data_IF_389519725559
#
_entry.id   IF_389519725559
#
_cell.length_a   1.000
_cell.length_b   1.000
_cell.length_c   1.000
_cell.angle_alpha   90.00
_cell.angle_beta   90.00
_cell.angle_gamma   90.00
#
_symmetry.space_group_name_H-M   'P 1'
#
loop_
_entity.id
_entity.type
_entity.pdbx_description
1 polymer ?
#
# COMPACT_ATOMS: atom_id res chain seq x y z
N UNK A 1 6.29 10.25 11.77
CA UNK A 1 6.38 8.91 10.86
C UNK A 1 5.24 8.89 9.51
N UNK A 2 5.43 10.52 8.94
CA UNK A 2 4.77 10.34 7.84
C UNK A 2 4.10 9.39 6.82
N UNK A 3 5.45 8.37 6.54
CA UNK A 3 5.50 7.41 5.52
C UNK A 3 4.77 6.00 5.83
N UNK A 4 5.09 5.85 7.25
CA UNK A 4 3.78 4.45 7.94
C UNK A 4 2.64 5.48 7.97
N UNK A 5 2.18 6.22 7.80
CA UNK A 5 0.76 7.00 8.07
C UNK A 5 0.14 6.37 6.36
N UNK A 6 0.68 7.24 5.44
CA UNK A 6 0.16 7.10 4.63
C UNK A 6 -0.14 5.21 3.92
N UNK A 7 1.16 4.66 4.45
CA UNK A 7 0.73 2.95 4.02
C UNK A 7 -0.21 2.32 4.67
N UNK A 8 -0.43 3.00 6.17
CA UNK A 8 -1.73 2.59 6.52
C UNK A 8 -2.97 3.27 6.11
N UNK A 9 -3.00 4.52 5.68
CA UNK A 9 -4.25 5.00 4.68
C UNK A 9 -4.39 4.28 3.56
N UNK A 10 -3.43 4.08 2.62
CA UNK A 10 -3.44 2.62 1.61
C UNK A 10 -4.45 1.73 2.33
N UNK A 11 -4.13 1.07 3.65
CA UNK A 11 -5.16 0.01 3.84
C UNK A 11 -6.13 0.56 3.91
N UNK A 12 -6.11 1.42 4.81
CA UNK A 12 -7.75 1.76 5.29
C UNK A 12 -9.01 2.36 4.18
N UNK A 13 -8.05 2.78 2.49
CA UNK A 13 -8.97 2.74 1.44
C UNK A 13 -9.23 1.47 1.42
N UNK A 14 -8.62 0.12 0.83
CA UNK A 14 -8.99 -0.92 0.69
C UNK A 14 -9.30 -1.98 1.49
N UNK A 15 -9.87 -2.02 2.73
CA UNK A 15 -10.06 -2.72 3.73
C UNK A 15 -11.01 -3.60 3.28
N UNK A 16 -12.43 -2.66 2.67
CA UNK A 16 -13.54 -2.94 2.50
C UNK A 16 -13.73 -3.77 1.06
N UNK A 17 -12.52 -3.21 0.15
CA UNK A 17 -12.02 -4.66 -1.18
C UNK A 17 -11.73 -5.63 -1.14
N UNK A 18 -10.96 -5.61 -0.03
CA UNK A 18 -10.81 -7.14 0.80
C UNK A 18 -11.27 -7.89 1.52
N UNK A 19 -12.61 -7.51 2.12
CA UNK A 19 -13.23 -8.85 2.78
C UNK A 19 -13.89 -9.81 2.21
N UNK A 20 -13.55 -10.58 2.41
CA UNK A 20 -14.04 -12.12 2.06
C UNK A 20 -15.51 -12.17 2.42
N UNK A 21 -16.25 -11.58 3.02
CA UNK A 21 -17.67 -11.99 3.55
C UNK A 21 -18.63 -10.62 2.47
N UNK A 22 -17.39 -9.59 1.69
CA UNK A 22 -18.58 -8.43 1.38
C UNK A 22 -19.27 -9.43 -0.18
N UNK A 23 -20.32 -9.18 -1.02
CA UNK A 23 -20.70 -9.46 -1.79
C UNK A 23 -21.54 -7.99 -2.49
N UNK A 24 -20.95 -7.85 -3.30
CA UNK A 24 -21.55 -6.29 -4.36
C UNK A 24 -20.33 -5.91 -5.04
N UNK A 25 -20.63 -4.81 -5.55
CA UNK A 25 -19.97 -4.07 -6.37
C UNK A 25 -19.94 -2.68 -5.28
N UNK A 26 -18.11 -1.86 -5.43
CA UNK A 26 -17.99 -1.10 -4.66
C UNK A 26 -16.85 0.00 -5.37
N UNK A 27 -16.91 1.12 -5.38
CA UNK A 27 -16.90 2.02 -5.82
C UNK A 27 -15.11 2.08 -5.95
N UNK A 28 -13.99 1.87 -6.85
CA UNK A 28 -12.75 1.17 -6.56
C UNK A 28 -12.07 2.43 -6.19
N UNK A 29 -11.68 2.78 -4.86
CA UNK A 29 -10.64 3.50 -4.67
C UNK A 29 -9.27 3.26 -4.89
N UNK A 30 -8.75 2.06 -5.64
CA UNK A 30 -7.45 1.42 -4.99
C UNK A 30 -6.65 2.46 -5.92
N UNK A 31 -7.12 3.08 -7.00
CA UNK A 31 -6.18 4.21 -7.50
C UNK A 31 -5.47 4.98 -6.18
N UNK A 32 -6.18 5.64 -5.50
CA UNK A 32 -6.11 6.19 -4.41
C UNK A 32 -5.39 5.93 -3.40
N UNK A 33 -5.40 4.58 -3.28
CA UNK A 33 -4.54 3.65 -2.37
C UNK A 33 -3.26 3.75 -3.03
N UNK A 34 -2.92 3.15 -3.94
CA UNK A 34 -1.95 3.19 -5.03
C UNK A 34 -1.38 4.81 -4.84
N UNK A 35 -1.57 5.28 -4.90
CA UNK A 35 -1.21 6.63 -5.21
C UNK A 35 -0.63 6.99 -3.50
N UNK A 36 -1.16 6.73 -2.18
CA UNK A 36 -0.77 6.86 -1.28
C UNK A 36 -0.01 6.26 -0.68
N UNK A 37 0.36 4.31 -0.54
CA UNK A 37 1.24 3.85 -1.31
C UNK A 37 2.44 4.43 -1.73
N UNK A 38 2.49 4.92 -3.20
CA UNK A 38 3.53 4.86 -3.78
C UNK A 38 4.29 6.56 -3.47
N UNK A 39 3.77 6.88 -2.36
CA UNK A 39 3.86 8.64 -1.88
C UNK A 39 4.51 8.09 -0.20
N UNK A 40 4.12 6.80 0.41
CA UNK A 40 4.53 6.66 1.47
C UNK A 40 6.14 6.09 1.44
N UNK A 41 5.93 5.12 0.21
CA UNK A 41 7.78 4.45 0.32
C UNK A 41 8.17 4.93 -0.70
N UNK A 42 8.03 5.93 -1.31
CA UNK A 42 9.10 7.41 -1.71
C UNK A 42 10.00 8.20 -0.43
N UNK A 43 8.81 8.48 0.79
CA UNK A 43 9.41 8.97 1.78
C UNK A 43 10.12 7.86 2.78
N UNK A 44 9.59 6.63 2.82
CA UNK A 44 10.16 5.35 3.40
C UNK A 44 11.63 5.44 2.66
N UNK A 45 11.96 5.52 1.56
CA UNK A 45 13.43 5.32 0.81
C UNK A 45 14.22 6.46 0.66
N UNK A 46 13.46 7.73 0.67
CA UNK A 46 14.22 8.98 1.12
C UNK A 46 14.67 8.94 2.82
N UNK A 47 13.64 8.82 3.43
CA UNK A 47 13.96 9.34 4.56
C UNK A 47 15.15 7.75 5.35
N UNK A 48 15.44 6.35 4.22
CA UNK A 48 16.36 5.46 4.84
C UNK A 48 17.49 6.03 4.11
N UNK A 49 17.57 6.58 3.16
CA UNK A 49 18.90 6.89 2.21
C UNK A 49 19.31 7.73 3.16
N UNK A 50 19.06 9.22 3.48
CA UNK A 50 18.97 10.28 4.44
C UNK A 50 19.59 9.52 5.53
N UNK A 51 19.13 8.42 6.42
CA UNK A 51 19.54 8.49 7.81
C UNK A 51 20.99 6.73 7.64
N UNK A 52 20.83 6.17 6.20
CA UNK A 52 21.66 5.57 6.11
C UNK A 52 23.34 6.43 6.10
N UNK A 53 23.29 7.62 5.49
CA UNK A 53 24.26 8.88 5.18
C UNK A 53 24.69 9.42 6.53
N UNK A 54 24.11 9.29 7.41
CA UNK A 54 24.43 9.49 8.89
C UNK A 54 25.53 8.69 9.19
N UNK A 55 26.22 9.15 10.06
CA UNK A 55 27.59 8.87 10.86
C UNK A 55 27.46 8.21 12.28
N UNK A 56 26.49 8.00 12.87
CA UNK A 56 26.11 7.24 13.73
C UNK A 56 25.51 5.55 13.53
N UNK A 57 26.24 5.08 14.05
CA UNK A 57 25.97 3.57 13.95
C UNK A 57 24.51 2.49 14.66
N UNK A 58 24.53 3.39 15.30
CA UNK A 58 22.60 3.69 16.02
C UNK A 58 21.61 3.98 14.92
N UNK A 59 21.87 5.28 14.45
CA UNK A 59 20.98 5.76 13.40
C UNK A 59 20.77 4.91 12.36
N UNK A 60 21.88 3.77 11.90
CA UNK A 60 21.82 3.12 10.87
C UNK A 60 21.18 1.94 11.37
N UNK A 61 21.12 1.20 12.14
CA UNK A 61 20.39 0.23 13.05
C UNK A 61 18.85 0.34 13.20
N UNK A 62 18.52 1.26 13.68
CA UNK A 62 17.05 2.20 13.83
C UNK A 62 16.12 2.34 12.33
N UNK A 63 17.47 2.61 11.40
CA UNK A 63 16.59 2.89 9.61
C UNK A 63 16.28 1.96 9.20
N UNK A 64 17.01 0.33 9.18
CA UNK A 64 16.88 -0.32 8.95
C UNK A 64 15.77 -1.27 10.10
N UNK A 65 15.68 -1.20 10.84
CA UNK A 65 14.85 -1.96 11.85
C UNK A 65 13.53 -1.49 11.48
N UNK A 66 13.13 0.40 10.82
CA UNK A 66 12.00 0.88 10.86
C UNK A 66 11.72 0.61 9.31
N UNK A 67 12.42 0.65 8.52
CA UNK A 67 12.85 1.05 6.91
C UNK A 67 12.41 -0.68 6.33
N UNK A 68 12.92 -1.48 6.95
CA UNK A 68 12.76 -2.82 6.41
C UNK A 68 11.67 -3.42 5.95
N UNK A 69 10.48 -3.51 7.42
CA UNK A 69 9.47 -3.78 7.55
C UNK A 69 8.50 -3.09 6.69
N UNK A 70 8.65 -1.64 6.68
CA UNK A 70 7.81 -1.12 6.07
C UNK A 70 7.99 -1.13 4.38
N UNK A 71 9.15 -1.14 4.06
CA UNK A 71 9.35 -1.51 2.52
C UNK A 71 9.21 -3.35 2.23
N UNK A 72 9.22 -4.01 3.12
CA UNK A 72 8.30 -5.62 2.73
C UNK A 72 6.93 -5.46 2.66
N UNK A 73 6.05 -4.76 4.08
CA UNK A 73 4.67 -4.20 3.20
C UNK A 73 4.30 -3.36 2.43
N UNK A 74 5.01 -2.58 1.99
CA UNK A 74 4.82 -2.15 0.77
C UNK A 74 4.80 -2.70 -0.37
N UNK A 75 5.73 -3.38 -0.66
CA UNK A 75 5.96 -4.67 -1.20
C UNK A 75 4.67 -5.97 -1.52
N UNK A 76 4.19 -6.29 -0.11
CA UNK A 76 3.10 -6.96 -0.25
C UNK A 76 2.08 -6.36 -0.60
N UNK A 77 1.77 -5.25 -0.53
CA UNK A 77 0.20 -4.17 -0.54
C UNK A 77 0.64 -3.57 -1.94
N UNK A 78 1.39 -3.71 -2.85
CA UNK A 78 1.53 -3.17 -4.15
C UNK A 78 0.86 -4.78 -4.70
N UNK A 79 1.04 -6.16 -4.35
CA UNK A 79 0.68 -7.22 -4.97
C UNK A 79 -0.41 -7.50 -5.13
N UNK A 80 -1.07 -6.71 -3.73
CA UNK A 80 -2.58 -6.97 -3.61
C UNK A 80 -3.09 -5.61 -4.64
N UNK A 81 -2.66 -4.55 -4.40
CA UNK A 81 -3.45 -3.54 -5.42
C UNK A 81 -3.25 -3.86 -7.00
N UNK A 82 -1.76 -4.65 -7.33
CA UNK A 82 -1.81 -4.57 -8.85
C UNK A 82 -3.07 -5.04 -9.63
N UNK A 83 -3.81 -6.15 -9.10
CA UNK A 83 -5.06 -6.64 -9.71
C UNK A 83 -6.30 -5.55 -10.25
N UNK A 84 -6.45 -4.78 -8.75
CA UNK A 84 -7.93 -3.24 -8.15
C UNK A 84 -7.16 -2.30 -9.47
N UNK A 85 -6.42 -2.26 -9.60
CA UNK A 85 -5.46 -1.33 -10.72
C UNK A 85 -6.01 -1.43 -12.19
N UNK A 86 -6.36 -2.61 -12.26
CA UNK A 86 -6.75 -2.90 -13.97
C UNK A 86 -8.25 -2.28 -14.01
N UNK A 87 -9.15 -2.15 -12.91
CA UNK A 87 -10.18 -1.58 -13.04
C UNK A 87 -10.59 -0.29 -12.38
N UNK A 88 -9.47 0.57 -12.43
CA UNK A 88 -9.47 2.34 -11.98
C UNK A 88 -10.32 2.87 -12.46
N UNK A 89 -11.33 3.73 -11.70
CA UNK A 89 -11.97 4.75 -12.36
C UNK A 89 -13.83 4.00 -12.57
N UNK A 90 -13.54 2.71 -12.12
CA UNK A 90 -14.87 1.92 -12.17
C UNK A 90 -15.60 1.05 -11.01
N UNK A 91 -16.77 0.68 -11.43
CA UNK A 91 -16.75 -0.54 -10.22
C UNK A 91 -16.32 -1.73 -9.73
N UNK A 92 -15.74 -2.53 -9.03
CA UNK A 92 -15.15 -3.68 -9.10
C UNK A 92 -15.93 -4.40 -7.81
N UNK A 93 -15.82 -5.67 -8.23
CA UNK A 93 -16.43 -6.48 -7.46
C UNK A 93 -15.84 -7.89 -7.43
N UNK A 94 -15.20 -8.86 -5.95
CA UNK A 94 -14.67 -9.87 -5.86
C UNK A 94 -15.19 -10.97 -6.28
N UNK A 95 -15.07 -11.45 -6.83
CA UNK A 95 -15.40 -13.10 -6.89
C UNK A 95 -14.76 -14.17 -5.87
N UNK A 96 -15.72 -15.11 -5.84
CA UNK A 96 -15.39 -16.49 -5.38
C UNK A 96 -13.95 -16.81 -5.57
N UNK A 97 -13.67 -17.03 -6.43
CA UNK A 97 -12.72 -17.89 -7.02
C UNK A 97 -10.80 -16.70 -6.56
N UNK A 98 -11.31 -15.38 -5.73
CA UNK A 98 -10.28 -14.91 -5.03
C UNK A 98 -10.11 -13.40 -6.44
N UNK A 99 -10.19 -13.49 -7.77
CA UNK A 99 -10.20 -12.64 -8.83
C UNK A 99 -10.99 -11.56 -8.26
N UNK A 100 -10.91 -9.95 -9.24
CA UNK A 100 -11.39 -8.91 -9.16
C UNK A 100 -12.12 -8.78 -10.87
N UNK A 101 -13.29 -8.54 -10.93
CA UNK A 101 -14.07 -8.21 -12.17
C UNK A 101 -14.55 -6.73 -11.62
N UNK A 102 -14.33 -5.71 -13.14
CA UNK A 102 -14.46 -4.88 -13.13
C UNK A 102 -16.16 -4.18 -14.00
N UNK A 103 -16.40 -3.30 -13.76
CA UNK A 103 -17.82 -3.28 -14.01
C UNK A 103 -17.84 -1.70 -14.33
N UNK A 104 -18.56 -1.09 -15.52
CA UNK A 104 -18.44 0.42 -15.79
C UNK A 104 -20.02 0.86 -15.51
#
# INVERSE_FOLDING_TARGET
MPGALLALLSVVFTMELEDPLFVGLRDNTSGIAAAALALGMLLVVVGAAVGLLGRSRGSRIAVLVVALPLLLFGAWRATVLAPMLGCDGGLIARQDDGSYACYE
#
